data_IF_631503752215
#
_entry.id   IF_631503752215
#
_cell.length_a   1.000
_cell.length_b   1.000
_cell.length_c   1.000
_cell.angle_alpha   90.00
_cell.angle_beta   90.00
_cell.angle_gamma   90.00
#
_symmetry.space_group_name_H-M   'P 1'
#
loop_
_entity.id
_entity.type
_entity.pdbx_description
1 polymer ?
#
# COMPACT_ATOMS: atom_id res chain seq x y z
N UNK A 1 65.01 -15.40 -13.02
CA UNK A 1 65.44 -13.63 -13.62
C UNK A 1 65.47 -13.96 -15.29
N UNK A 2 64.92 -13.95 -15.83
CA UNK A 2 64.01 -12.09 -16.17
C UNK A 2 63.00 -11.95 -16.81
N UNK A 3 61.70 -11.07 -17.01
CA UNK A 3 62.14 -9.93 -16.40
C UNK A 3 60.54 -9.57 -16.69
N UNK A 4 60.46 -8.45 -15.71
CA UNK A 4 58.95 -7.74 -15.10
C UNK A 4 58.85 -6.58 -16.25
N UNK A 5 57.93 -6.46 -16.89
CA UNK A 5 57.03 -5.41 -17.22
C UNK A 5 55.48 -5.19 -16.93
N UNK A 6 55.64 -3.56 -16.30
CA UNK A 6 54.15 -3.29 -15.38
C UNK A 6 53.73 -2.82 -16.85
N UNK A 7 51.97 -2.45 -17.31
CA UNK A 7 51.97 -1.45 -18.40
C UNK A 7 50.83 -0.76 -17.06
N UNK A 8 51.26 0.73 -16.87
CA UNK A 8 50.56 1.79 -16.30
C UNK A 8 49.30 2.04 -17.46
N UNK A 9 47.57 2.64 -16.85
CA UNK A 9 46.69 2.69 -17.83
C UNK A 9 46.60 4.23 -17.86
N UNK A 10 46.30 4.75 -19.66
CA UNK A 10 45.74 6.29 -19.68
C UNK A 10 44.48 6.46 -18.93
N UNK A 11 43.97 7.99 -18.62
CA UNK A 11 43.32 8.44 -17.93
C UNK A 11 42.28 8.86 -18.80
N UNK A 12 41.51 9.63 -18.43
CA UNK A 12 39.68 9.78 -18.37
C UNK A 12 39.68 11.37 -19.77
N UNK A 13 38.68 11.14 -20.48
CA UNK A 13 38.51 12.23 -21.00
C UNK A 13 36.42 13.18 -20.54
N UNK A 14 37.47 13.80 -19.78
CA UNK A 14 36.32 15.56 -20.13
C UNK A 14 36.29 15.53 -21.76
N UNK A 15 34.72 16.31 -21.92
CA UNK A 15 34.48 17.20 -22.12
C UNK A 15 32.84 17.59 -22.25
N UNK A 16 32.79 19.04 -21.76
CA UNK A 16 31.22 19.43 -22.06
C UNK A 16 31.27 20.10 -23.16
N UNK A 17 30.79 21.24 -23.44
CA UNK A 17 29.09 21.48 -23.44
C UNK A 17 28.45 22.44 -24.49
N UNK A 18 27.82 22.48 -24.68
CA UNK A 18 26.69 23.72 -25.34
C UNK A 18 25.07 22.91 -25.27
N UNK A 19 24.47 23.94 -24.48
CA UNK A 19 23.89 25.47 -24.40
C UNK A 19 22.91 25.98 -25.55
N UNK A 20 22.04 26.81 -25.09
CA UNK A 20 20.60 27.88 -25.54
C UNK A 20 19.68 27.01 -25.49
N UNK A 21 18.79 27.49 -24.73
CA UNK A 21 18.45 28.87 -24.35
C UNK A 21 16.48 29.30 -25.28
N UNK A 22 15.85 29.55 -24.49
CA UNK A 22 14.43 30.33 -24.99
C UNK A 22 13.03 29.97 -25.68
N UNK A 23 12.27 30.13 -25.09
CA UNK A 23 11.59 31.74 -24.67
C UNK A 23 10.24 31.13 -23.92
N UNK A 24 9.98 31.33 -22.71
CA UNK A 24 8.25 31.85 -22.42
C UNK A 24 7.69 32.67 -23.68
N UNK A 25 6.41 33.00 -23.45
CA UNK A 25 5.77 34.40 -23.34
C UNK A 25 4.54 34.32 -22.56
N UNK A 26 4.40 34.89 -21.95
CA UNK A 26 3.22 35.93 -21.04
C UNK A 26 2.47 37.00 -22.25
N UNK A 27 0.91 37.22 -22.00
CA UNK A 27 0.03 37.43 -22.17
C UNK A 27 -1.52 37.10 -21.69
N UNK A 28 -1.97 37.66 -21.09
CA UNK A 28 -2.76 38.80 -20.20
C UNK A 28 -4.22 39.16 -21.31
N UNK A 29 -5.55 38.83 -20.72
CA UNK A 29 -6.08 39.31 -20.45
C UNK A 29 -7.58 39.76 -21.17
N UNK A 30 -8.45 40.06 -20.50
CA UNK A 30 -9.90 40.48 -20.70
C UNK A 30 -11.21 39.48 -21.57
N UNK A 31 -12.36 39.04 -22.11
CA UNK A 31 -13.13 40.10 -20.92
C UNK A 31 -14.71 38.93 -20.61
N UNK A 32 -15.20 38.98 -19.77
CA UNK A 32 -16.78 39.13 -19.71
C UNK A 32 -18.07 38.04 -19.94
N UNK A 33 -18.62 37.88 -19.07
CA UNK A 33 -19.55 37.03 -19.39
C UNK A 33 -20.91 36.33 -18.22
N UNK A 34 -21.45 37.40 -17.32
CA UNK A 34 -22.27 36.55 -16.39
C UNK A 34 -23.47 35.82 -16.88
N UNK A 35 -24.05 34.92 -15.90
CA UNK A 35 -25.40 34.97 -15.48
C UNK A 35 -25.25 33.73 -14.13
N UNK A 36 -25.76 34.23 -13.05
CA UNK A 36 -26.23 33.60 -12.15
C UNK A 36 -26.77 32.12 -11.97
N UNK A 37 -27.20 31.63 -10.70
CA UNK A 37 -27.99 31.43 -10.25
C UNK A 37 -27.26 30.40 -8.81
N UNK A 38 -27.60 31.07 -7.43
CA UNK A 38 -27.82 30.83 -6.29
C UNK A 38 -26.91 29.78 -5.52
N UNK A 39 -26.32 31.01 -3.85
CA UNK A 39 -26.04 29.95 -2.70
C UNK A 39 -27.55 29.61 -1.91
N UNK A 40 -27.37 28.81 -1.44
CA UNK A 40 -27.63 29.54 0.07
C UNK A 40 -27.13 29.06 1.84
N UNK A 41 -26.62 30.03 2.48
CA UNK A 41 -26.40 29.44 3.85
C UNK A 41 -25.45 28.31 4.84
N UNK A 42 -24.58 29.69 5.98
CA UNK A 42 -24.08 29.27 6.60
C UNK A 42 -24.70 28.33 7.85
N UNK A 43 -23.91 28.22 8.89
CA UNK A 43 -24.64 27.21 9.79
C UNK A 43 -23.17 26.38 10.61
N UNK A 44 -22.46 26.58 11.43
CA UNK A 44 -22.06 27.00 13.16
C UNK A 44 -22.23 25.50 13.68
N UNK A 45 -21.71 24.64 13.80
CA UNK A 45 -21.93 23.13 14.81
C UNK A 45 -20.63 22.29 15.27
N UNK A 46 -19.68 23.49 15.72
CA UNK A 46 -18.17 22.75 15.70
C UNK A 46 -17.59 21.97 17.16
N UNK A 47 -19.01 21.32 17.61
CA UNK A 47 -19.06 20.68 19.16
C UNK A 47 -20.07 19.67 19.43
N UNK A 48 -20.26 18.96 18.34
CA UNK A 48 -21.00 17.94 18.35
C UNK A 48 -20.19 16.36 17.93
N UNK A 49 -19.00 16.88 16.48
CA UNK A 49 -18.87 15.86 15.84
C UNK A 49 -17.87 14.92 16.44
N UNK A 50 -17.15 15.03 17.40
CA UNK A 50 -16.01 14.37 18.39
C UNK A 50 -16.79 13.35 18.86
N UNK A 51 -17.78 13.09 19.05
CA UNK A 51 -18.69 11.90 19.50
C UNK A 51 -19.32 11.08 19.31
N UNK A 52 -19.68 12.02 17.72
CA UNK A 52 -20.42 10.95 17.16
C UNK A 52 -19.57 9.93 15.51
N UNK A 53 -18.39 10.56 15.63
CA UNK A 53 -17.32 9.24 15.05
C UNK A 53 -16.73 8.72 15.51
N UNK A 54 -16.76 8.68 17.35
CA UNK A 54 -16.20 7.65 18.24
C UNK A 54 -17.42 6.19 17.93
N UNK A 55 -18.80 6.42 17.74
CA UNK A 55 -19.80 5.64 17.54
C UNK A 55 -19.83 5.26 16.29
N UNK A 56 -19.57 5.91 15.25
CA UNK A 56 -19.56 5.25 13.91
C UNK A 56 -18.40 4.29 13.94
N UNK A 57 -16.89 4.93 14.23
CA UNK A 57 -16.34 3.91 14.95
C UNK A 57 -16.09 2.87 15.52
N UNK A 58 -16.75 3.02 16.82
CA UNK A 58 -16.99 1.52 17.18
C UNK A 58 -17.85 0.91 16.99
N UNK A 59 -18.60 1.39 16.16
CA UNK A 59 -20.11 0.63 15.54
C UNK A 59 -19.54 -0.40 13.79
N UNK A 60 -18.75 0.39 13.12
CA UNK A 60 -17.99 -0.24 11.82
C UNK A 60 -16.99 -1.19 12.96
N UNK A 61 -16.12 -1.03 13.46
CA UNK A 61 -15.67 -1.75 14.51
C UNK A 61 -15.84 -2.98 14.85
N UNK A 62 -17.17 -2.91 15.50
CA UNK A 62 -17.98 -4.24 16.22
C UNK A 62 -18.70 -5.34 14.63
N UNK A 63 -19.01 -4.49 13.65
CA UNK A 63 -19.53 -4.79 12.46
C UNK A 63 -18.53 -5.94 11.42
N UNK A 64 -16.93 -5.37 11.35
CA UNK A 64 -16.03 -6.25 11.23
C UNK A 64 -15.39 -7.13 12.11
N UNK A 65 -16.03 -7.18 13.33
CA UNK A 65 -15.49 -8.23 14.51
C UNK A 65 -16.55 -8.97 14.14
N UNK A 66 -17.88 -9.02 13.71
CA UNK A 66 -19.06 -9.67 13.86
C UNK A 66 -18.48 -10.40 12.35
N UNK A 67 -18.38 -10.06 11.44
CA UNK A 67 -18.04 -10.46 9.93
C UNK A 67 -17.03 -11.47 10.06
N UNK A 68 -15.63 -11.12 10.79
CA UNK A 68 -14.33 -11.77 11.39
C UNK A 68 -14.63 -13.45 12.14
N UNK A 69 -15.52 -12.82 13.06
CA UNK A 69 -16.03 -13.79 13.68
C UNK A 69 -17.58 -14.90 12.99
N UNK A 70 -17.98 -14.53 12.42
CA UNK A 70 -18.77 -15.07 11.19
C UNK A 70 -18.44 -16.24 10.35
N UNK A 71 -16.96 -15.59 10.19
CA UNK A 71 -16.07 -16.21 9.02
C UNK A 71 -15.58 -17.12 9.68
N UNK A 72 -14.92 -16.87 11.05
CA UNK A 72 -13.70 -18.21 11.47
C UNK A 72 -12.41 -17.53 11.38
N UNK A 73 -11.83 -15.85 10.70
CA UNK A 73 -10.82 -15.23 11.15
C UNK A 73 -10.16 -15.28 12.33
N UNK A 74 -8.93 -15.51 12.56
CA UNK A 74 -8.25 -15.60 13.64
C UNK A 74 -7.69 -13.95 13.79
N UNK A 75 -7.75 -13.28 14.42
CA UNK A 75 -6.88 -11.93 14.74
C UNK A 75 -5.67 -12.03 14.38
N UNK A 76 -5.24 -11.00 14.07
CA UNK A 76 -3.67 -10.98 13.27
C UNK A 76 -2.39 -10.83 14.41
N UNK A 77 -3.56 -10.13 15.88
CA UNK A 77 -2.59 -10.22 16.66
C UNK A 77 -2.24 -11.62 17.42
N UNK A 78 -3.14 -12.32 17.41
CA UNK A 78 -2.91 -13.81 17.97
C UNK A 78 -2.71 -15.17 17.16
N UNK A 79 -2.19 -14.74 15.63
CA UNK A 79 -1.44 -15.56 15.40
C UNK A 79 -0.80 -16.76 15.56
N UNK A 80 -0.83 -18.01 15.54
CA UNK A 80 0.04 -19.07 15.73
C UNK A 80 1.10 -19.14 14.75
N UNK A 81 2.84 -19.32 15.87
CA UNK A 81 3.64 -19.11 14.81
C UNK A 81 3.61 -20.73 14.19
N UNK A 82 4.11 -20.99 12.85
CA UNK A 82 4.55 -22.02 11.88
C UNK A 82 3.03 -23.06 11.84
N UNK A 83 1.87 -22.48 12.06
CA UNK A 83 0.82 -23.19 12.16
C UNK A 83 -0.12 -22.48 10.52
N UNK A 84 -1.45 -23.37 10.89
CA UNK A 84 -2.32 -22.44 9.49
C UNK A 84 -3.35 -21.87 10.14
N UNK A 85 -3.63 -20.86 9.73
CA UNK A 85 -4.75 -19.85 9.96
C UNK A 85 -5.40 -19.01 9.17
N UNK A 86 -6.84 -18.52 8.79
CA UNK A 86 -7.36 -17.86 8.35
C UNK A 86 -7.79 -16.47 9.02
N UNK A 87 -7.14 -15.61 8.30
CA UNK A 87 -7.21 -13.98 8.59
C UNK A 87 -7.96 -13.09 7.35
N UNK A 88 -8.62 -11.86 8.05
CA UNK A 88 -9.27 -10.68 7.17
C UNK A 88 -8.63 -9.99 7.49
N UNK A 89 -8.51 -8.79 6.18
CA UNK A 89 -8.18 -7.37 6.85
C UNK A 89 -8.10 -6.93 5.49
N UNK A 90 -8.31 -5.31 5.34
CA UNK A 90 -7.81 -4.70 4.28
C UNK A 90 -6.50 -4.18 4.27
N UNK A 91 -6.31 -4.39 2.23
CA UNK A 91 -4.93 -3.98 2.05
C UNK A 91 -4.40 -2.42 2.22
N UNK A 92 -3.35 -2.51 3.03
CA UNK A 92 -3.04 -1.30 3.37
C UNK A 92 -1.64 -0.85 2.14
N UNK A 93 -1.00 -1.72 1.44
CA UNK A 93 -0.14 -1.90 0.87
C UNK A 93 0.57 -2.92 -0.31
N UNK A 94 1.16 -2.65 -1.36
CA UNK A 94 1.40 -3.50 -2.24
C UNK A 94 2.87 -3.16 -2.46
N UNK A 95 4.06 -4.06 -2.70
CA UNK A 95 5.31 -3.78 -2.85
C UNK A 95 5.71 -5.04 -3.72
N UNK A 96 6.34 -4.50 -5.03
CA UNK A 96 7.38 -5.27 -5.20
C UNK A 96 8.69 -5.17 -4.49
N UNK A 97 8.91 -6.38 -4.45
CA UNK A 97 10.30 -6.87 -3.85
C UNK A 97 11.33 -7.58 -4.38
N UNK A 98 12.01 -7.57 -5.40
CA UNK A 98 13.47 -8.61 -5.36
C UNK A 98 13.91 -9.61 -4.45
N UNK A 99 13.71 -10.35 -4.82
CA UNK A 99 14.37 -11.71 -4.00
C UNK A 99 15.27 -12.48 -4.99
N UNK A 100 16.89 -12.36 -4.74
CA UNK A 100 17.77 -12.95 -5.54
C UNK A 100 17.29 -12.28 -6.60
N UNK A 101 17.05 -13.28 -8.51
CA UNK A 101 16.56 -13.52 -9.44
C UNK A 101 15.26 -13.10 -9.43
N UNK A 102 14.53 -13.40 -8.76
CA UNK A 102 12.81 -13.91 -8.69
C UNK A 102 11.88 -12.60 -8.15
N UNK A 103 11.33 -11.89 -8.81
CA UNK A 103 10.03 -11.23 -8.24
C UNK A 103 9.52 -12.00 -6.98
N UNK A 104 9.15 -10.37 -5.81
CA UNK A 104 8.27 -11.23 -5.03
C UNK A 104 7.06 -9.99 -4.90
N UNK A 105 6.29 -10.38 -4.75
CA UNK A 105 5.04 -9.59 -4.75
C UNK A 105 4.64 -9.46 -2.93
N UNK A 106 4.96 -8.46 -2.15
CA UNK A 106 4.65 -8.26 -0.94
C UNK A 106 3.63 -7.18 -0.64
N UNK A 107 2.36 -8.09 -0.14
CA UNK A 107 1.13 -7.11 0.48
C UNK A 107 0.76 -7.26 2.04
N UNK A 108 1.10 -5.89 2.20
CA UNK A 108 0.85 -5.83 3.53
C UNK A 108 -0.98 -5.62 3.77
N UNK A 109 -1.70 -6.55 4.57
CA UNK A 109 -3.24 -6.53 4.98
C UNK A 109 -3.06 -6.11 7.08
N UNK A 110 -3.90 -5.60 7.26
CA UNK A 110 -4.49 -4.65 8.57
C UNK A 110 -5.92 -5.16 9.37
N UNK A 111 -6.35 -5.83 10.31
CA UNK A 111 -7.27 -6.02 10.78
C UNK A 111 -7.77 -5.04 11.95
N UNK A 112 -7.28 -3.97 12.67
CA UNK A 112 -7.40 -3.53 13.36
C UNK A 112 -5.84 -3.69 14.69
N UNK A 113 -5.71 -4.85 15.05
CA UNK A 113 -4.86 -5.46 15.63
C UNK A 113 -3.52 -5.07 15.06
N UNK A 114 -3.11 -5.76 14.43
CA UNK A 114 -1.57 -5.48 14.18
C UNK A 114 -1.46 -6.07 11.93
N UNK A 115 -0.07 -5.43 11.55
CA UNK A 115 0.16 -5.74 10.04
C UNK A 115 0.48 -7.93 9.98
N UNK A 116 0.15 -7.74 8.53
CA UNK A 116 0.66 -9.07 8.42
C UNK A 116 0.78 -9.20 6.81
N UNK A 117 2.29 -9.28 6.62
CA UNK A 117 2.53 -9.93 5.05
C UNK A 117 1.88 -10.62 4.32
N UNK A 118 1.64 -11.11 2.99
CA UNK A 118 1.36 -11.71 2.50
C UNK A 118 2.45 -11.94 1.38
N UNK A 119 3.10 -12.80 1.08
CA UNK A 119 4.18 -12.69 0.01
C UNK A 119 3.86 -13.73 -1.03
N UNK A 120 3.72 -13.07 -2.29
CA UNK A 120 3.80 -14.12 -3.67
C UNK A 120 5.26 -14.06 -4.38
N UNK A 121 5.88 -14.97 -4.04
CA UNK A 121 7.05 -15.13 -5.20
C UNK A 121 6.63 -15.70 -6.79
N UNK A 122 7.77 -14.99 -7.28
CA UNK A 122 7.23 -15.19 -8.60
C UNK A 122 6.72 -14.22 -9.68
N UNK A 123 5.63 -13.66 -8.56
CA UNK A 123 4.58 -12.71 -9.33
C UNK A 123 5.06 -10.81 -8.82
N UNK A 124 4.69 -10.14 -9.89
CA UNK A 124 4.80 -9.16 -9.86
C UNK A 124 3.36 -8.81 -9.31
N UNK A 125 2.21 -8.72 -10.15
CA UNK A 125 0.85 -8.13 -9.60
C UNK A 125 0.14 -9.51 -9.52
N UNK A 126 -0.94 -8.98 -9.08
CA UNK A 126 -2.08 -9.69 -8.97
C UNK A 126 -3.56 -8.98 -8.67
N UNK A 127 -4.08 -9.14 -10.12
CA UNK A 127 -5.57 -8.42 -10.24
C UNK A 127 -6.59 -8.29 -8.60
N UNK A 128 -6.86 -7.11 -8.47
CA UNK A 128 -7.66 -6.97 -7.55
C UNK A 128 -6.96 -6.89 -6.30
N UNK A 129 -5.48 -7.16 -6.07
CA UNK A 129 -4.94 -7.06 -4.61
C UNK A 129 -4.05 -5.23 -5.29
N UNK A 130 -5.00 -4.62 -4.72
CA UNK A 130 -4.94 -3.18 -4.50
C UNK A 130 -5.11 -2.48 -3.00
N UNK A 131 -4.29 -1.45 -2.75
CA UNK A 131 -4.74 -0.73 -1.86
C UNK A 131 -5.91 -0.74 -1.63
N UNK A 132 -6.68 -0.47 0.46
CA UNK A 132 -7.84 -0.43 0.11
C UNK A 132 -9.00 -1.49 0.10
N UNK A 133 -8.68 -2.62 -0.46
CA UNK A 133 -9.20 -3.60 -0.35
C UNK A 133 -9.70 -4.71 0.54
N UNK A 134 -10.91 -5.15 0.87
CA UNK A 134 -10.97 -6.11 1.88
C UNK A 134 -10.24 -7.82 1.00
N UNK A 135 -9.58 -8.58 2.14
CA UNK A 135 -9.43 -9.73 1.40
C UNK A 135 -8.98 -10.53 2.37
N UNK A 136 -9.69 -12.00 2.25
CA UNK A 136 -9.22 -13.01 3.31
C UNK A 136 -8.19 -13.94 2.63
N UNK A 137 -7.25 -14.56 3.50
CA UNK A 137 -6.13 -15.07 3.42
C UNK A 137 -6.41 -16.31 4.43
N UNK A 138 -5.84 -17.48 3.62
CA UNK A 138 -5.40 -18.98 4.25
C UNK A 138 -3.61 -19.36 3.68
N UNK A 139 -3.15 -19.30 5.17
CA UNK A 139 -2.26 -20.03 4.58
C UNK A 139 -1.40 -20.21 6.12
N UNK A 140 0.04 -20.86 6.11
CA UNK A 140 0.91 -21.13 7.10
C UNK A 140 1.73 -19.67 7.67
N UNK A 141 1.46 -19.74 8.86
CA UNK A 141 1.90 -18.42 9.69
C UNK A 141 3.73 -18.81 10.12
N UNK A 142 4.44 -17.69 9.30
CA UNK A 142 5.59 -17.41 9.74
C UNK A 142 6.12 -16.23 10.17
N UNK A 143 6.96 -15.61 10.98
CA UNK A 143 7.53 -14.74 11.52
C UNK A 143 8.64 -14.19 10.89
N UNK A 144 8.38 -13.41 10.32
CA UNK A 144 10.32 -12.77 9.96
C UNK A 144 10.56 -11.44 10.39
N UNK A 145 11.60 -11.21 10.97
CA UNK A 145 11.57 -10.16 11.67
C UNK A 145 10.55 -9.60 12.68
N UNK A 146 9.66 -10.00 13.55
CA UNK A 146 8.82 -10.32 14.04
C UNK A 146 7.68 -9.64 13.83
N UNK A 147 7.74 -9.59 12.25
CA UNK A 147 6.05 -9.26 11.62
C UNK A 147 5.52 -10.99 11.53
N UNK A 148 4.16 -11.15 11.00
CA UNK A 148 3.56 -12.12 10.86
C UNK A 148 3.76 -11.99 9.09
N UNK A 149 4.23 -13.79 8.54
CA UNK A 149 3.99 -13.00 7.15
C UNK A 149 3.45 -14.84 6.35
N UNK A 150 2.69 -14.56 5.52
CA UNK A 150 2.32 -15.87 4.93
C UNK A 150 3.14 -15.94 3.48
N UNK A 151 3.64 -17.32 3.20
CA UNK A 151 4.03 -17.23 1.71
C UNK A 151 3.03 -17.93 0.71
N UNK A 152 2.60 -17.89 -0.08
CA UNK A 152 1.68 -17.83 -1.67
C UNK A 152 0.65 -17.71 -0.50
N UNK A 153 -0.31 -17.87 0.26
CA UNK A 153 -1.30 -18.08 0.50
C UNK A 153 -2.40 -18.37 -0.42
N UNK A 154 -3.70 -19.28 0.31
CA UNK A 154 -4.60 -18.52 -0.57
C UNK A 154 -5.32 -17.68 -0.40
N UNK A 155 -6.46 -17.09 -1.54
CA UNK A 155 -6.58 -15.59 -0.89
C UNK A 155 -8.29 -15.29 -1.68
N UNK A 156 -9.24 -14.98 -1.05
CA UNK A 156 -10.03 -14.47 -1.32
C UNK A 156 -11.12 -13.03 -1.31
N UNK A 157 -11.11 -12.32 -2.63
CA UNK A 157 -11.17 -10.40 -2.58
C UNK A 157 -12.97 -10.45 -1.90
N UNK A 158 -12.62 -9.76 -0.52
CA UNK A 158 -14.56 -9.60 -0.17
C UNK A 158 -15.02 -8.60 -0.93
N UNK A 159 -16.05 -8.56 -1.19
CA UNK A 159 -16.61 -7.13 -1.87
C UNK A 159 -17.47 -6.62 -0.44
N UNK A 160 -17.01 -4.63 -0.95
CA UNK A 160 -17.49 -3.96 0.31
C UNK A 160 -18.89 -3.66 -0.04
N UNK A 161 -19.97 -4.24 1.34
CA UNK A 161 -20.58 -4.20 1.79
C UNK A 161 -22.05 -5.25 0.90
N UNK A 162 -21.72 -6.47 1.44
CA UNK A 162 -23.04 -6.88 1.55
C UNK A 162 -23.79 -7.27 2.68
#
# INVERSE_FOLDING_TARGET
MPDVVPTTPPAPSEARPHAVESASPTASMLHRGQRDVQEPRRGFFGRLADRLTRADDELEADELQDEAERVGATPICDLPNRERAHVCGTIRSVTLRPRADVPALVVEIYDGSRPLHLVWLGRREIAGIEPGVMLRATGRVSYYRGVATMFNPFYEIVPKGA
#
